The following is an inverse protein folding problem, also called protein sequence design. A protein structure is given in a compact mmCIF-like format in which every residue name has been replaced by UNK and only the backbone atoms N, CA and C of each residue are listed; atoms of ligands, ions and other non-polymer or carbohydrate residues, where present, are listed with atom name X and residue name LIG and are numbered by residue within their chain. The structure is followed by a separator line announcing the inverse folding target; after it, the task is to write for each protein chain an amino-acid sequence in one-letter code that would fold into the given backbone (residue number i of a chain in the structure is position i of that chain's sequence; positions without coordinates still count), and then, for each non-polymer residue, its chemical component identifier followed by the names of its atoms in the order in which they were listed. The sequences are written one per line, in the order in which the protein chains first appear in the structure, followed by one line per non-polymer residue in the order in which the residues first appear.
data_IF_418693776543
#
_entry.id   IF_418693776543
#
_cell.length_a   1.000
_cell.length_b   1.000
_cell.length_c   1.000
_cell.angle_alpha   90.00
_cell.angle_beta   90.00
_cell.angle_gamma   90.00
#
_symmetry.space_group_name_H-M   'P 1'
#
loop_
_entity.id
_entity.type
_entity.pdbx_description
1 polymer ?
#
# COMPACT_ATOMS: atom_id res chain seq x y z
N UNK A 1 -19.83 -6.77 -14.59
CA UNK A 1 -18.56 -5.46 -14.54
C UNK A 1 -19.17 -4.52 -13.51
N UNK A 2 -21.07 -4.08 -13.18
CA UNK A 2 -21.09 -3.03 -12.54
C UNK A 2 -21.38 -3.99 -10.94
N UNK A 3 -21.66 -5.06 -10.57
CA UNK A 3 -21.81 -5.92 -9.39
C UNK A 3 -19.55 -6.20 -8.91
N UNK A 4 -18.50 -5.45 -9.25
CA UNK A 4 -17.46 -5.54 -9.18
C UNK A 4 -17.65 -3.60 -8.21
N UNK A 5 -17.86 -2.61 -9.13
CA UNK A 5 -18.58 -1.42 -8.70
C UNK A 5 -19.16 -1.61 -7.22
N UNK A 6 -20.62 -1.92 -6.93
CA UNK A 6 -21.60 -2.27 -6.36
C UNK A 6 -20.59 -2.41 -4.97
N UNK A 7 -19.47 -3.62 -5.05
CA UNK A 7 -19.50 -4.38 -3.78
C UNK A 7 -17.90 -3.87 -3.36
N UNK A 8 -17.30 -2.68 -4.59
CA UNK A 8 -16.51 -1.48 -3.86
C UNK A 8 -17.17 -0.56 -3.07
N UNK A 9 -17.93 0.06 -4.24
CA UNK A 9 -18.85 1.12 -3.27
C UNK A 9 -19.44 0.82 -1.50
N UNK A 10 -19.92 -0.90 -1.87
CA UNK A 10 -20.52 -1.17 -0.04
C UNK A 10 -19.40 -0.91 0.57
N UNK A 11 -18.53 -1.87 0.42
CA UNK A 11 -17.07 -2.14 0.86
C UNK A 11 -16.96 -0.23 1.07
N UNK A 12 -16.83 0.81 0.49
CA UNK A 12 -16.14 2.35 1.05
C UNK A 12 -17.24 2.72 1.97
N UNK A 13 -18.54 2.15 1.81
CA UNK A 13 -19.76 2.69 2.61
C UNK A 13 -19.59 1.74 3.57
N UNK A 14 -19.71 0.87 4.01
CA UNK A 14 -19.61 0.10 5.03
C UNK A 14 -18.27 0.10 5.98
N UNK A 15 -17.35 0.62 5.30
CA UNK A 15 -15.94 0.71 6.17
C UNK A 15 -15.77 2.19 6.94
N UNK A 16 -17.16 3.04 6.21
CA UNK A 16 -17.08 4.40 6.43
C UNK A 16 -18.26 4.76 7.12
N UNK A 17 -19.01 3.79 7.62
CA UNK A 17 -20.07 3.51 8.56
C UNK A 17 -19.45 2.85 9.96
N UNK A 18 -18.61 2.01 9.68
CA UNK A 18 -17.32 1.38 10.70
C UNK A 18 -16.10 2.31 11.48
N UNK A 19 -16.27 3.26 10.39
CA UNK A 19 -15.48 4.70 11.61
C UNK A 19 -16.44 5.69 12.04
N UNK A 20 -17.83 5.55 11.72
CA UNK A 20 -19.04 6.64 12.65
C UNK A 20 -19.21 5.95 13.49
N UNK A 21 -19.57 4.35 13.80
CA UNK A 21 -19.85 3.92 15.17
C UNK A 21 -18.70 4.18 16.55
N UNK A 22 -19.05 4.59 17.23
CA UNK A 22 -18.08 5.27 18.28
C UNK A 22 -17.74 4.17 19.21
N UNK A 23 -18.29 2.43 19.10
CA UNK A 23 -18.03 1.78 20.18
C UNK A 23 -16.50 0.77 19.72
N UNK A 24 -16.02 0.89 18.47
CA UNK A 24 -14.87 0.65 17.89
C UNK A 24 -13.51 1.27 18.40
N UNK A 25 -13.62 2.61 19.19
CA UNK A 25 -12.38 2.88 19.99
C UNK A 25 -12.48 2.26 21.25
N UNK A 26 -13.50 1.10 21.79
CA UNK A 26 -13.05 0.51 23.48
C UNK A 26 -12.88 -0.85 23.14
N UNK A 27 -13.01 -1.29 21.83
CA UNK A 27 -12.22 -2.62 21.44
C UNK A 27 -11.24 -2.09 21.07
N UNK A 28 -9.87 -2.67 21.58
CA UNK A 28 -8.25 -2.09 21.36
C UNK A 28 -8.26 -2.24 20.25
N UNK A 29 -7.69 -1.69 19.52
CA UNK A 29 -7.34 -1.43 18.15
C UNK A 29 -5.72 -1.83 18.19
N UNK A 30 -5.25 -2.45 18.93
CA UNK A 30 -3.88 -2.94 18.85
C UNK A 30 -3.99 -4.49 18.84
N UNK A 31 -5.08 -5.68 18.75
CA UNK A 31 -4.92 -6.72 18.74
C UNK A 31 -5.77 -7.38 16.94
N UNK A 32 -6.72 -6.59 16.81
CA UNK A 32 -7.35 -7.04 15.90
C UNK A 32 -6.73 -7.61 14.44
N UNK A 33 -5.42 -5.98 14.29
CA UNK A 33 -4.50 -6.53 12.97
C UNK A 33 -3.40 -7.25 13.28
N UNK A 34 -2.94 -7.53 14.36
CA UNK A 34 -2.13 -8.54 14.36
C UNK A 34 -2.80 -9.71 14.38
N UNK A 35 -4.00 -10.33 14.87
CA UNK A 35 -5.17 -11.16 15.44
C UNK A 35 -5.52 -11.67 13.28
N UNK A 36 -5.47 -10.56 12.55
CA UNK A 36 -5.88 -10.87 11.57
C UNK A 36 -4.59 -11.52 10.57
N UNK A 37 -3.54 -10.67 10.48
CA UNK A 37 -2.05 -11.19 9.82
C UNK A 37 -1.61 -12.32 10.34
N UNK A 38 -2.00 -12.92 11.81
CA UNK A 38 -1.77 -14.27 12.31
C UNK A 38 -2.49 -15.48 11.33
N UNK A 39 -4.01 -15.19 11.42
CA UNK A 39 -4.97 -16.09 11.01
C UNK A 39 -4.67 -16.11 9.47
N UNK A 40 -4.39 -15.01 8.70
CA UNK A 40 -4.30 -15.07 7.37
C UNK A 40 -2.85 -15.64 6.90
N UNK A 41 -1.53 -15.29 7.95
CA UNK A 41 -0.46 -15.95 7.60
C UNK A 41 -0.36 -17.77 8.16
N UNK A 42 -1.17 -18.34 8.84
CA UNK A 42 -1.74 -19.69 9.30
C UNK A 42 -2.13 -20.00 8.16
N UNK A 43 -3.66 -19.57 7.56
CA UNK A 43 -4.29 -20.04 6.45
C UNK A 43 -3.31 -20.57 5.18
N UNK A 44 -2.21 -19.17 4.89
CA UNK A 44 -1.44 -19.58 3.78
C UNK A 44 -0.46 -20.54 4.13
N UNK A 45 -0.13 -20.82 5.23
CA UNK A 45 0.88 -21.30 5.61
C UNK A 45 0.34 -22.77 6.12
N UNK A 46 -0.77 -23.16 6.08
CA UNK A 46 -1.40 -24.47 5.79
C UNK A 46 -1.69 -25.08 4.76
N UNK A 47 -2.48 -23.90 3.98
CA UNK A 47 -2.52 -24.32 2.15
C UNK A 47 -1.49 -24.76 1.41
N UNK A 48 -0.54 -23.85 1.70
CA UNK A 48 0.88 -23.97 1.01
C UNK A 48 1.78 -25.74 1.78
N UNK A 49 1.54 -25.66 3.26
CA UNK A 49 1.82 -27.03 3.58
C UNK A 49 1.22 -28.32 3.47
N UNK A 50 -0.41 -28.23 3.16
CA UNK A 50 -0.87 -29.59 3.30
C UNK A 50 -0.66 -30.86 2.30
N UNK A 51 -0.29 -30.02 0.82
CA UNK A 51 -0.08 -30.72 -0.42
C UNK A 51 1.36 -30.65 -0.99
N UNK A 52 2.11 -32.09 -1.23
CA UNK A 52 3.73 -32.39 -1.62
C UNK A 52 3.40 -31.46 -2.92
N UNK A 53 2.08 -31.73 -3.96
CA UNK A 53 2.12 -31.29 -4.89
C UNK A 53 2.12 -29.54 -5.09
N UNK A 54 1.48 -28.95 -4.03
CA UNK A 54 1.55 -27.43 -4.16
C UNK A 54 2.83 -26.85 -3.91
N UNK A 55 3.61 -27.89 -2.94
CA UNK A 55 5.31 -27.00 -2.92
C UNK A 55 6.29 -27.31 -3.82
N UNK A 56 5.90 -28.78 -4.41
CA UNK A 56 7.18 -28.94 -5.96
C UNK A 56 6.69 -27.91 -7.10
N UNK A 57 5.40 -27.42 -7.00
CA UNK A 57 4.80 -26.41 -7.98
C UNK A 57 5.47 -25.25 -7.38
N UNK A 58 5.21 -24.53 -6.14
CA UNK A 58 5.62 -23.43 -5.61
C UNK A 58 6.87 -23.56 -5.77
N UNK A 59 7.87 -24.25 -5.47
CA UNK A 59 9.09 -24.36 -5.91
C UNK A 59 10.07 -24.14 -7.01
N UNK A 60 9.03 -23.57 -8.41
CA UNK A 60 9.08 -23.55 -9.57
C UNK A 60 8.50 -22.24 -9.70
N UNK A 61 7.31 -21.85 -9.14
CA UNK A 61 6.41 -20.64 -9.34
C UNK A 61 6.54 -19.61 -7.95
N UNK A 62 7.75 -20.28 -7.12
CA UNK A 62 7.95 -19.21 -6.33
C UNK A 62 9.21 -18.82 -6.37
N UNK A 63 9.96 -19.48 -7.21
CA UNK A 63 11.43 -18.96 -8.01
C UNK A 63 10.80 -18.12 -8.78
N UNK A 64 9.83 -17.75 -9.83
CA UNK A 64 9.71 -16.93 -10.32
C UNK A 64 8.96 -15.72 -10.10
N UNK A 65 8.05 -15.99 -8.82
CA UNK A 65 7.69 -15.02 -7.70
C UNK A 65 8.53 -14.27 -6.95
N UNK A 66 9.32 -14.76 -6.78
CA UNK A 66 10.41 -13.64 -5.73
C UNK A 66 11.07 -12.74 -7.11
N UNK A 67 11.60 -13.27 -8.43
CA UNK A 67 12.08 -12.33 -8.95
C UNK A 67 10.68 -11.18 -9.48
N UNK A 68 9.45 -11.70 -9.63
CA UNK A 68 8.38 -10.54 -9.51
C UNK A 68 8.44 -9.63 -8.30
N UNK A 69 8.36 -10.39 -7.40
CA UNK A 69 8.36 -9.54 -6.29
C UNK A 69 9.60 -8.74 -5.81
N UNK A 70 11.01 -8.79 -6.27
CA UNK A 70 12.14 -7.98 -6.24
C UNK A 70 11.64 -7.36 -7.17
N UNK A 71 11.53 -7.05 -8.77
CA UNK A 71 11.42 -6.27 -9.89
C UNK A 71 10.34 -5.62 -9.09
N UNK A 72 9.42 -5.49 -8.91
CA UNK A 72 7.98 -4.86 -8.47
C UNK A 72 8.62 -3.86 -7.39
N UNK A 73 9.38 -4.33 -6.18
CA UNK A 73 9.94 -3.60 -4.94
C UNK A 73 10.97 -2.51 -5.72
N UNK A 74 11.60 -2.93 -6.59
CA UNK A 74 12.69 -2.27 -7.52
C UNK A 74 12.31 -1.29 -7.98
N UNK A 75 11.03 -1.35 -9.05
CA UNK A 75 10.43 -1.12 -9.69
C UNK A 75 9.71 0.54 -8.86
N UNK A 76 9.44 -0.03 -7.98
CA UNK A 76 8.20 0.89 -7.17
C UNK A 76 8.97 1.93 -6.69
N UNK A 77 10.30 1.49 -6.08
CA UNK A 77 10.93 1.94 -5.34
C UNK A 77 11.70 2.87 -6.31
N UNK A 78 12.09 2.96 -7.68
CA UNK A 78 12.66 3.80 -8.41
C UNK A 78 11.88 4.32 -9.18
N UNK A 79 10.24 3.90 -8.81
CA UNK A 79 9.34 4.99 -9.63
C UNK A 79 9.09 6.17 -8.85
N UNK A 80 8.89 5.77 -7.11
CA UNK A 80 9.09 6.55 -6.29
C UNK A 80 10.43 7.90 -5.99
N UNK A 81 11.56 7.38 -6.60
CA UNK A 81 12.65 8.19 -6.50
C UNK A 81 12.38 9.09 -7.71
N UNK A 82 11.86 8.47 -9.08
CA UNK A 82 11.91 9.08 -10.27
C UNK A 82 11.05 10.24 -10.11
N UNK A 83 9.59 10.12 -9.65
CA UNK A 83 9.39 10.62 -9.08
C UNK A 83 9.43 11.88 -8.19
N UNK A 84 10.22 11.65 -6.80
CA UNK A 84 11.02 12.60 -6.18
C UNK A 84 11.86 13.51 -7.24
N UNK A 85 12.66 13.01 -7.69
CA UNK A 85 13.45 13.55 -8.83
C UNK A 85 12.85 14.44 -9.69
N UNK A 86 11.90 13.93 -10.25
CA UNK A 86 10.76 14.95 -11.34
C UNK A 86 9.77 16.40 -10.64
N UNK A 87 9.39 15.46 -9.46
CA UNK A 87 8.49 16.90 -9.04
C UNK A 87 9.83 17.70 -8.13
N UNK A 88 10.65 16.85 -7.50
CA UNK A 88 11.50 18.05 -6.68
C UNK A 88 12.47 19.01 -7.93
N UNK A 89 12.73 18.79 -9.07
CA UNK A 89 13.40 19.40 -10.25
C UNK A 89 12.14 20.04 -10.81
N UNK A 90 11.11 20.20 -10.74
CA UNK A 90 10.14 20.95 -11.08
C UNK A 90 10.25 22.12 -9.99
N UNK A 91 9.67 21.28 -8.00
CA UNK A 91 9.71 22.45 -7.37
C UNK A 91 10.74 23.62 -7.62
N UNK A 92 12.13 23.15 -7.66
CA UNK A 92 13.31 23.96 -7.80
C UNK A 92 13.29 25.10 -8.96
N UNK A 93 12.02 24.99 -10.22
CA UNK A 93 11.52 26.70 -10.81
C UNK A 93 10.10 26.92 -10.17
N UNK A 94 9.87 26.25 -9.36
CA UNK A 94 8.70 27.04 -8.75
C UNK A 94 8.33 27.45 -7.36
N UNK A 95 9.63 27.04 -6.65
CA UNK A 95 10.21 27.82 -5.63
C UNK A 95 11.31 29.35 -5.57
N UNK A 96 11.96 29.00 -6.77
CA UNK A 96 11.89 30.45 -7.32
C UNK A 96 11.40 31.77 -7.74
N UNK A 97 10.03 31.50 -7.91
CA UNK A 97 9.11 32.61 -8.23
C UNK A 97 8.31 33.29 -7.47
N UNK A 98 8.51 32.48 -5.97
CA UNK A 98 8.05 33.19 -4.69
C UNK A 98 8.89 33.66 -3.81
N UNK A 99 10.48 34.51 -4.79
CA UNK A 99 11.50 34.57 -3.67
C UNK A 99 12.07 35.82 -3.76
N UNK A 100 11.60 36.57 -4.91
CA UNK A 100 12.17 37.94 -5.63
C UNK A 100 11.13 39.31 -5.00
N UNK A 101 10.09 39.29 -4.06
CA UNK A 101 9.00 40.11 -3.77
C UNK A 101 9.54 40.76 -2.36
N UNK A 102 10.34 40.34 -1.84
CA UNK A 102 10.56 40.14 -0.29
C UNK A 102 12.15 41.17 -0.06
N UNK A 103 12.93 41.75 -1.07
CA UNK A 103 14.28 41.94 -1.15
C UNK A 103 14.18 43.34 -1.40
N UNK A 104 12.74 43.80 -1.60
CA UNK A 104 12.85 45.48 -2.85
C UNK A 104 12.51 46.27 -1.33
N UNK A 105 11.28 45.89 -0.06
CA UNK A 105 11.08 46.62 1.09
C UNK A 105 12.41 46.75 2.21
N UNK A 106 13.39 46.79 1.70
CA UNK A 106 14.49 46.83 2.97
C UNK A 106 15.82 47.75 2.12
N UNK A 107 15.33 48.99 1.89
CA UNK A 107 15.72 50.16 1.37
C UNK A 107 14.89 51.55 2.27
#
# INVERSE_FOLDING_TARGET
MFYILSIMFAGVLAGYLLRKVKPVTMIGRSGFISFLIWTMLFILGAELGSGEDFLGSLYKLGGQALVFALAGICGSVAAAVLVQRLLFRTGKCGDAAGKDGNDVNKF
#
